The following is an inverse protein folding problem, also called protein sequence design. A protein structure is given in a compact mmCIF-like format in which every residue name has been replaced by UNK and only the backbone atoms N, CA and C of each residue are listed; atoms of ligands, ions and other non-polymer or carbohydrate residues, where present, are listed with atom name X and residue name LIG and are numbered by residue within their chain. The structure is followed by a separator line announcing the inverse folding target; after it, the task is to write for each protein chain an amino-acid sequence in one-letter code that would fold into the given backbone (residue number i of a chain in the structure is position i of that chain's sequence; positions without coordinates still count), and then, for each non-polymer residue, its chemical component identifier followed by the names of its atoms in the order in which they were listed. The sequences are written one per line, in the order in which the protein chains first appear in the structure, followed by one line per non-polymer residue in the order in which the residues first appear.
data_IF_087589608620
#
_entry.id   IF_087589608620
#
_cell.length_a   1.000
_cell.length_b   1.000
_cell.length_c   1.000
_cell.angle_alpha   90.00
_cell.angle_beta   90.00
_cell.angle_gamma   90.00
#
_symmetry.space_group_name_H-M   'P 1'
#
loop_
_entity.id
_entity.type
_entity.pdbx_description
1 polymer ?
#
# COMPACT_ATOMS: atom_id res chain seq x y z
N UNK A 1 -40.52 -30.00 -61.73
CA UNK A 1 -41.67 -30.19 -60.83
C UNK A 1 -41.25 -29.62 -59.55
N UNK A 2 -42.37 -29.16 -59.12
CA UNK A 2 -41.75 -28.03 -57.48
C UNK A 2 -40.83 -28.45 -56.31
N UNK A 3 -39.52 -27.52 -55.64
CA UNK A 3 -39.25 -27.98 -54.25
C UNK A 3 -39.90 -27.36 -53.64
N UNK A 4 -39.20 -27.96 -51.73
CA UNK A 4 -39.29 -27.37 -51.10
C UNK A 4 -40.22 -28.17 -50.13
N UNK A 5 -39.93 -27.96 -48.72
CA UNK A 5 -39.75 -27.90 -47.24
C UNK A 5 -39.05 -28.97 -46.26
N UNK A 6 -37.79 -28.78 -46.15
CA UNK A 6 -37.25 -29.50 -44.49
C UNK A 6 -37.25 -28.53 -43.73
N UNK A 7 -37.81 -28.67 -42.16
CA UNK A 7 -38.14 -27.87 -41.31
C UNK A 7 -37.31 -26.97 -40.81
N UNK A 8 -37.16 -25.42 -40.72
CA UNK A 8 -36.60 -24.44 -40.06
C UNK A 8 -36.05 -25.13 -38.72
N UNK A 9 -34.34 -25.10 -39.15
CA UNK A 9 -33.25 -25.34 -38.34
C UNK A 9 -33.46 -23.90 -37.66
N UNK A 10 -33.95 -23.15 -37.20
CA UNK A 10 -33.75 -21.98 -36.19
C UNK A 10 -32.11 -22.02 -36.00
N UNK A 11 -31.23 -21.15 -36.46
CA UNK A 11 -30.34 -20.67 -35.69
C UNK A 11 -29.98 -19.34 -34.71
N UNK A 12 -30.34 -19.94 -33.61
CA UNK A 12 -29.81 -19.39 -32.64
C UNK A 12 -28.33 -18.83 -32.47
N UNK A 13 -28.40 -18.10 -33.21
CA UNK A 13 -27.20 -16.77 -33.22
C UNK A 13 -27.14 -16.67 -31.88
N UNK A 14 -26.07 -16.99 -31.55
CA UNK A 14 -25.58 -17.16 -29.75
C UNK A 14 -25.35 -15.73 -29.67
N UNK A 15 -26.21 -14.67 -29.20
CA UNK A 15 -25.99 -13.29 -28.29
C UNK A 15 -24.47 -13.62 -27.23
N UNK A 16 -23.82 -14.21 -27.38
CA UNK A 16 -22.47 -14.27 -26.34
C UNK A 16 -22.27 -12.54 -26.46
N UNK A 17 -22.91 -11.79 -25.33
CA UNK A 17 -22.82 -10.44 -25.21
C UNK A 17 -21.28 -10.59 -24.45
N UNK A 18 -20.17 -10.42 -24.56
CA UNK A 18 -18.79 -10.14 -24.34
C UNK A 18 -19.09 -9.90 -22.65
N UNK A 19 -18.98 -10.46 -21.76
CA UNK A 19 -18.94 -10.15 -20.34
C UNK A 19 -17.84 -9.79 -20.56
N UNK A 20 -17.39 -8.58 -20.51
CA UNK A 20 -16.15 -7.62 -20.20
C UNK A 20 -16.03 -8.33 -19.03
N UNK A 21 -14.02 -8.86 -18.75
CA UNK A 21 -13.42 -9.30 -17.66
C UNK A 21 -13.89 -8.21 -16.65
N UNK A 22 -14.34 -8.45 -15.46
CA UNK A 22 -14.73 -7.72 -14.28
C UNK A 22 -13.17 -6.48 -14.03
N UNK A 23 -12.91 -5.59 -14.56
CA UNK A 23 -12.30 -4.42 -14.44
C UNK A 23 -11.79 -4.60 -12.92
N UNK A 24 -10.27 -4.72 -12.90
CA UNK A 24 -9.49 -5.13 -11.19
C UNK A 24 -9.56 -3.76 -10.07
N UNK A 25 -10.37 -4.11 -9.34
CA UNK A 25 -10.49 -2.24 -8.15
C UNK A 25 -8.88 -1.87 -8.60
N UNK A 26 -8.28 -2.38 -8.69
CA UNK A 26 -6.62 -1.43 -8.57
C UNK A 26 -6.50 -0.72 -10.04
N UNK A 27 -7.37 -1.39 -10.98
CA UNK A 27 -7.55 -0.48 -12.14
C UNK A 27 -8.27 0.84 -11.68
N UNK A 28 -9.22 0.52 -11.48
CA UNK A 28 -10.31 1.10 -11.05
C UNK A 28 -9.33 2.95 -10.50
N UNK A 29 -8.59 2.07 -9.70
CA UNK A 29 -7.89 3.45 -8.85
C UNK A 29 -6.86 4.48 -9.65
N UNK A 30 -6.61 3.39 -10.13
CA UNK A 30 -5.71 4.00 -11.37
C UNK A 30 -5.98 5.00 -12.16
N UNK A 31 -7.41 4.51 -12.90
CA UNK A 31 -8.03 5.13 -14.15
C UNK A 31 -8.94 6.44 -12.82
N UNK A 32 -9.17 6.98 -12.13
CA UNK A 32 -9.47 7.49 -11.23
C UNK A 32 -8.21 8.89 -10.81
N UNK A 33 -6.93 8.43 -10.80
CA UNK A 33 -5.44 8.75 -10.05
C UNK A 33 -5.22 9.58 -11.46
N UNK A 34 -5.79 8.73 -12.36
CA UNK A 34 -5.37 9.58 -14.10
C UNK A 34 -6.27 10.81 -14.08
N UNK A 35 -7.25 10.89 -13.87
CA UNK A 35 -8.15 11.87 -13.59
C UNK A 35 -8.00 13.34 -12.51
N UNK A 36 -7.30 12.81 -11.92
CA UNK A 36 -6.60 14.05 -11.11
C UNK A 36 -5.56 14.82 -11.63
N UNK A 37 -4.89 14.12 -12.89
CA UNK A 37 -4.21 15.12 -13.48
C UNK A 37 -2.80 15.27 -12.45
N UNK A 38 -2.53 14.56 -11.78
CA UNK A 38 -1.20 14.97 -10.94
C UNK A 38 0.71 14.75 -11.63
N UNK A 39 0.66 13.88 -12.62
CA UNK A 39 1.21 13.95 -14.09
C UNK A 39 1.69 15.35 -14.42
N UNK A 40 0.98 16.55 -14.51
CA UNK A 40 1.67 17.19 -14.65
C UNK A 40 2.21 18.37 -14.00
N UNK A 41 2.12 17.61 -12.41
CA UNK A 41 3.25 18.27 -11.65
C UNK A 41 4.79 17.72 -11.74
N UNK A 42 5.17 19.33 -12.01
CA UNK A 42 7.05 19.02 -12.17
C UNK A 42 7.83 18.41 -11.27
N UNK A 43 7.56 18.87 -9.75
CA UNK A 43 8.26 18.00 -8.95
C UNK A 43 8.25 16.83 -8.85
N UNK A 44 8.61 15.89 -8.64
CA UNK A 44 8.53 14.38 -8.58
C UNK A 44 8.44 13.98 -7.42
N UNK A 45 8.90 14.65 -6.46
CA UNK A 45 8.50 14.93 -4.93
C UNK A 45 6.92 15.05 -4.50
N UNK A 46 6.64 16.16 -5.25
CA UNK A 46 5.17 16.50 -4.60
C UNK A 46 4.10 15.38 -5.68
N UNK A 47 4.45 14.95 -6.75
CA UNK A 47 3.43 14.25 -7.52
C UNK A 47 3.29 13.11 -6.64
N UNK A 48 4.68 12.22 -6.37
CA UNK A 48 4.40 10.95 -5.75
C UNK A 48 3.74 10.92 -4.78
N UNK A 49 3.52 12.01 -3.47
CA UNK A 49 2.85 12.47 -2.70
C UNK A 49 1.54 12.86 -3.09
N UNK A 50 1.27 13.46 -3.94
CA UNK A 50 -0.51 13.62 -4.28
C UNK A 50 -0.99 12.56 -4.89
N UNK A 51 -0.03 11.75 -4.88
CA UNK A 51 -0.69 10.22 -6.36
C UNK A 51 -1.06 9.39 -4.67
N UNK A 52 0.43 9.11 -3.53
CA UNK A 52 -0.12 7.98 -2.70
C UNK A 52 -1.76 8.81 -1.58
N UNK A 53 -1.26 10.20 -1.39
CA UNK A 53 -2.37 11.07 -0.31
C UNK A 53 -3.64 10.58 -0.94
N UNK A 54 -3.99 10.86 -2.69
CA UNK A 54 -5.52 10.23 -3.40
C UNK A 54 -5.91 8.82 -2.79
N UNK A 55 -4.67 7.81 -2.97
CA UNK A 55 -4.48 6.43 -2.06
C UNK A 55 -5.05 6.57 -0.96
N UNK A 56 -4.52 7.20 -0.11
CA UNK A 56 -4.90 7.15 1.36
C UNK A 56 -6.43 7.99 1.42
N UNK A 57 -6.62 9.30 0.67
CA UNK A 57 -8.41 9.42 0.52
C UNK A 57 -9.03 8.13 -0.14
N UNK A 58 -9.15 7.85 -0.84
CA UNK A 58 -9.87 6.97 -1.95
C UNK A 58 -10.48 5.44 -1.30
N UNK A 59 -9.11 4.96 -0.35
CA UNK A 59 -9.34 3.72 0.77
C UNK A 59 -9.61 4.40 1.93
N UNK A 60 -9.65 5.29 2.42
CA UNK A 60 -10.26 5.76 3.52
C UNK A 60 -9.33 5.71 5.11
N UNK A 61 -8.04 4.74 4.38
CA UNK A 61 -7.02 4.51 5.42
C UNK A 61 -6.06 5.62 6.07
N UNK A 62 -6.29 7.08 5.82
CA UNK A 62 -5.87 8.34 5.73
C UNK A 62 -7.00 8.67 7.47
N UNK A 63 -7.99 7.99 7.77
CA UNK A 63 -8.87 8.02 9.03
C UNK A 63 -8.26 7.23 10.19
N UNK A 64 -7.82 6.13 9.51
CA UNK A 64 -7.18 5.04 10.76
C UNK A 64 -5.94 5.28 11.23
N UNK A 65 -6.01 5.85 12.58
CA UNK A 65 -4.48 6.03 13.46
C UNK A 65 -3.63 4.58 13.21
N UNK A 66 -2.35 5.11 14.11
CA UNK A 66 -1.35 3.70 13.54
C UNK A 66 -1.73 2.96 14.88
N UNK A 67 -2.32 3.33 16.37
CA UNK A 67 -2.39 2.38 17.19
C UNK A 67 -3.32 1.53 16.55
N UNK A 68 -4.24 2.36 15.97
CA UNK A 68 -5.71 0.96 15.65
C UNK A 68 -4.69 -0.25 14.62
N UNK A 69 -3.73 0.66 14.04
CA UNK A 69 -3.12 -0.48 12.80
C UNK A 69 -2.24 -1.50 13.53
N UNK A 70 -2.01 -1.43 14.72
CA UNK A 70 -0.88 -2.23 15.91
C UNK A 70 -1.68 -2.97 16.41
N UNK A 71 -2.84 -2.44 16.61
CA UNK A 71 -4.04 -3.64 17.54
C UNK A 71 -4.73 -4.42 16.67
N UNK A 72 -4.71 -4.16 15.66
CA UNK A 72 -5.58 -5.44 14.40
C UNK A 72 -4.29 -6.22 14.00
N UNK A 73 -2.82 -5.55 13.96
CA UNK A 73 -2.26 -6.79 13.81
C UNK A 73 -2.15 -7.71 14.89
N UNK A 74 -2.07 -7.54 16.13
CA UNK A 74 -2.02 -8.11 17.10
C UNK A 74 -3.65 -8.96 17.48
N UNK A 75 -4.62 -8.51 17.33
CA UNK A 75 -5.63 -9.22 17.57
C UNK A 75 -5.68 -10.57 15.99
N UNK A 76 -5.71 -10.19 15.20
CA UNK A 76 -5.25 -11.20 13.97
C UNK A 76 -4.04 -12.24 14.48
N UNK A 77 -2.90 -11.78 15.32
CA UNK A 77 -1.67 -12.54 15.68
C UNK A 77 -0.95 -12.83 14.60
N UNK A 78 -0.72 -11.43 13.62
CA UNK A 78 0.10 -11.21 12.76
C UNK A 78 1.49 -10.43 13.01
N UNK A 79 1.47 -9.68 14.51
CA UNK A 79 2.44 -9.20 14.68
C UNK A 79 3.33 -10.41 15.47
N UNK A 80 3.24 -11.41 15.96
CA UNK A 80 3.82 -12.79 16.30
C UNK A 80 4.98 -13.59 15.49
N UNK A 81 3.67 -13.12 14.03
CA UNK A 81 4.95 -13.99 13.27
C UNK A 81 5.96 -13.55 12.40
N UNK A 82 6.89 -14.42 11.73
CA UNK A 82 7.72 -13.84 10.94
C UNK A 82 7.90 -12.72 9.96
N UNK A 83 8.41 -12.14 9.82
CA UNK A 83 8.53 -11.32 8.69
C UNK A 83 8.36 -11.24 7.41
N UNK A 84 8.91 -12.27 6.59
CA UNK A 84 8.78 -12.94 5.70
C UNK A 84 7.63 -14.30 5.48
N UNK A 85 7.00 -14.18 6.61
CA UNK A 85 6.10 -14.93 6.48
C UNK A 85 4.70 -14.67 5.31
N UNK A 86 4.40 -15.38 4.49
CA UNK A 86 3.57 -15.25 3.38
C UNK A 86 1.83 -15.59 3.59
N UNK A 87 1.21 -14.77 3.66
CA UNK A 87 -0.11 -14.88 3.81
C UNK A 87 -1.36 -14.99 2.52
N UNK A 88 -2.14 -15.42 2.54
CA UNK A 88 -3.08 -15.74 1.56
C UNK A 88 -3.82 -14.12 1.62
N UNK A 89 -4.31 -13.94 0.58
CA UNK A 89 -5.17 -12.54 0.30
C UNK A 89 -6.36 -12.52 1.39
N UNK A 90 -7.15 -13.49 1.56
CA UNK A 90 -8.33 -13.77 2.79
C UNK A 90 -7.52 -13.80 4.09
N UNK A 91 -6.58 -13.71 3.99
CA UNK A 91 -5.80 -13.37 5.79
C UNK A 91 -5.52 -12.17 5.87
N UNK A 92 -5.40 -11.26 4.32
CA UNK A 92 -4.95 -9.72 4.60
C UNK A 92 -6.20 -9.28 4.71
N UNK A 93 -7.28 -9.36 4.15
CA UNK A 93 -8.84 -9.23 4.18
C UNK A 93 -8.93 -9.11 5.57
N UNK A 94 -8.91 -10.14 6.10
CA UNK A 94 -9.67 -10.40 7.68
C UNK A 94 -8.46 -8.84 8.68
N UNK A 95 -7.70 -9.38 8.44
CA UNK A 95 -6.82 -7.88 8.74
C UNK A 95 -7.50 -6.71 8.82
N UNK A 96 -7.39 -6.25 7.12
CA UNK A 96 -8.34 -5.09 7.24
C UNK A 96 -10.02 -4.53 7.73
N UNK A 97 -11.07 -6.12 7.52
CA UNK A 97 -11.75 -5.84 8.30
C UNK A 97 -12.01 -5.30 9.97
N UNK A 98 -10.94 -6.18 10.17
CA UNK A 98 -10.65 -5.83 12.07
C UNK A 98 -10.19 -4.60 11.61
N UNK A 99 -9.27 -3.65 11.16
CA UNK A 99 -8.62 -2.20 11.10
C UNK A 99 -10.12 -1.50 10.72
N UNK A 100 -10.71 -1.40 9.86
CA UNK A 100 -11.96 -0.59 9.66
C UNK A 100 -13.42 -1.24 10.64
N UNK A 101 -13.23 -2.05 10.73
CA UNK A 101 -14.45 -2.00 12.03
C UNK A 101 -14.11 -1.98 13.18
N UNK A 102 -12.56 -1.47 14.29
CA UNK A 102 -11.82 -0.83 14.93
C UNK A 102 -12.19 0.92 14.52
N UNK A 103 -11.93 1.60 13.44
CA UNK A 103 -12.68 2.64 13.38
C UNK A 103 -13.91 3.20 13.19
N UNK A 104 -14.86 2.14 12.23
CA UNK A 104 -16.32 2.56 12.42
C UNK A 104 -16.81 2.34 14.25
N UNK A 105 -16.17 1.49 15.25
CA UNK A 105 -16.57 1.30 16.45
C UNK A 105 -16.30 2.97 17.28
N UNK A 106 -15.39 3.38 16.51
CA UNK A 106 -14.91 4.89 17.18
C UNK A 106 -15.37 6.21 16.83
N UNK A 107 -15.64 5.97 15.46
CA UNK A 107 -16.68 6.95 15.09
C UNK A 107 -17.91 7.23 15.30
N UNK A 108 -18.85 8.49 15.49
CA UNK A 108 -20.19 8.64 14.98
C UNK A 108 -21.02 7.88 14.33
N UNK A 109 -22.01 7.89 14.14
CA UNK A 109 -22.87 6.67 13.23
C UNK A 109 -22.58 7.64 11.87
N UNK A 110 -22.81 8.82 11.91
CA UNK A 110 -22.73 9.79 10.41
C UNK A 110 -21.81 9.79 9.84
N UNK A 111 -20.35 9.52 10.36
CA UNK A 111 -19.24 9.16 10.00
C UNK A 111 -18.47 8.05 9.82
N UNK A 112 -19.16 6.94 9.55
CA UNK A 112 -19.20 5.45 9.52
C UNK A 112 -18.77 5.58 8.10
N UNK A 113 -17.47 5.08 7.60
CA UNK A 113 -16.88 4.43 6.43
C UNK A 113 -17.30 3.39 6.40
N UNK A 114 -17.54 3.30 4.87
CA UNK A 114 -18.30 2.28 3.68
C UNK A 114 -16.60 1.62 4.07
N UNK A 115 -17.19 0.18 4.67
CA UNK A 115 -15.81 -0.92 4.82
C UNK A 115 -15.61 -1.74 4.29
N UNK A 116 -16.63 -2.17 3.09
CA UNK A 116 -16.17 -3.30 2.35
C UNK A 116 -15.79 -2.44 0.63
N UNK A 117 -16.11 -0.95 0.59
CA UNK A 117 -15.25 -0.60 -0.47
C UNK A 117 -13.80 -0.43 0.07
N UNK A 118 -13.56 -0.15 1.16
CA UNK A 118 -12.36 0.43 1.45
C UNK A 118 -11.64 -0.55 1.56
N UNK A 119 -11.72 -1.84 2.02
CA UNK A 119 -10.83 -2.67 2.06
C UNK A 119 -10.71 -3.27 0.92
N UNK A 120 -11.77 -3.66 -0.29
CA UNK A 120 -11.44 -4.40 -1.44
C UNK A 120 -10.35 -3.19 -2.11
N UNK A 121 -10.57 -1.62 -2.38
CA UNK A 121 -9.71 -0.63 -2.94
C UNK A 121 -8.53 -1.13 -2.17
N UNK A 122 -8.44 -0.82 -0.57
CA UNK A 122 -6.63 -0.97 -0.46
C UNK A 122 -5.82 -2.35 -0.23
N UNK A 123 -6.81 -3.50 -0.61
CA UNK A 123 -6.15 -4.63 -0.82
C UNK A 123 -5.72 -5.05 -2.42
N UNK A 124 -6.49 -3.99 -3.16
CA UNK A 124 -6.43 -3.92 -4.31
C UNK A 124 -4.99 -3.41 -4.56
N UNK A 125 -5.12 -2.66 -4.11
CA UNK A 125 -3.50 -1.36 -3.88
C UNK A 125 -2.60 -2.19 -3.23
N UNK A 126 -2.60 -2.79 -2.21
CA UNK A 126 -1.69 -3.95 -1.81
C UNK A 126 -1.09 -5.03 -2.91
N UNK A 127 -2.05 -5.52 -3.48
CA UNK A 127 -1.77 -6.41 -4.10
C UNK A 127 -0.89 -6.40 -5.79
N UNK A 128 -1.38 -4.59 -6.27
CA UNK A 128 -0.55 -4.06 -6.84
C UNK A 128 0.57 -3.82 -7.17
N UNK A 129 1.01 -3.44 -5.71
CA UNK A 129 1.90 -2.78 -4.93
C UNK A 129 3.12 -4.22 -4.86
N UNK A 130 2.73 -5.26 -4.37
CA UNK A 130 3.58 -6.13 -3.80
C UNK A 130 3.51 -7.64 -4.38
N UNK A 131 2.22 -8.18 -4.93
CA UNK A 131 2.01 -9.57 -5.22
C UNK A 131 2.12 -9.38 -7.01
N UNK A 132 3.36 -9.22 -7.67
CA UNK A 132 3.93 -8.69 -8.98
C UNK A 132 3.53 -9.68 -9.72
N UNK A 133 3.48 -10.91 -9.43
CA UNK A 133 3.14 -12.15 -10.25
C UNK A 133 1.56 -13.19 -9.96
N UNK A 134 0.95 -11.88 -9.34
CA UNK A 134 -1.15 -12.07 -9.03
C UNK A 134 -0.70 -13.70 -8.69
N UNK A 135 -0.16 -13.94 -7.25
CA UNK A 135 -0.18 -15.07 -6.57
C UNK A 135 -1.25 -15.30 -5.91
N UNK A 136 -1.78 -14.38 -5.14
CA UNK A 136 -2.80 -13.73 -4.27
C UNK A 136 -2.75 -14.03 -2.70
N UNK A 137 -0.97 -13.19 -2.87
CA UNK A 137 -0.08 -13.47 -1.77
C UNK A 137 0.76 -12.39 -1.23
N UNK A 138 1.06 -12.10 0.10
CA UNK A 138 1.68 -11.34 0.64
C UNK A 138 2.26 -11.56 1.54
N UNK A 139 3.75 -10.71 2.25
CA UNK A 139 4.12 -10.82 3.07
C UNK A 139 3.63 -10.23 4.26
N UNK A 140 3.78 -10.87 5.32
CA UNK A 140 3.43 -10.19 6.86
C UNK A 140 4.32 -8.86 7.06
N UNK A 141 5.44 -8.12 6.57
CA UNK A 141 6.31 -7.05 6.27
C UNK A 141 5.67 -6.07 5.30
N UNK A 142 5.67 -6.69 3.95
CA UNK A 142 4.89 -5.56 3.05
C UNK A 142 3.70 -4.54 3.58
N UNK A 143 2.85 -5.83 4.56
CA UNK A 143 1.54 -4.89 4.76
C UNK A 143 1.56 -4.40 5.97
N UNK A 144 2.84 -4.97 7.09
CA UNK A 144 3.05 -3.66 7.80
C UNK A 144 3.20 -2.48 7.38
N UNK A 145 4.53 -2.53 6.68
CA UNK A 145 5.13 -1.25 5.85
C UNK A 145 4.17 -0.12 5.13
N UNK A 146 3.17 -1.16 4.51
CA UNK A 146 2.70 -0.43 3.69
C UNK A 146 1.25 0.31 4.60
N UNK A 147 1.03 -0.30 5.53
CA UNK A 147 -0.31 0.34 6.31
C UNK A 147 0.14 1.25 7.19
N UNK A 148 1.08 1.14 7.84
CA UNK A 148 2.20 1.69 8.90
C UNK A 148 2.37 2.89 8.17
N UNK A 149 2.95 2.73 6.96
CA UNK A 149 3.33 4.28 5.77
C UNK A 149 1.99 4.82 5.67
N UNK A 150 0.49 4.60 5.22
CA UNK A 150 -0.39 5.16 4.56
C UNK A 150 -1.17 5.64 5.71
N UNK A 151 -1.28 5.09 6.69
CA UNK A 151 -1.99 5.01 7.92
C UNK A 151 -2.23 7.01 8.65
N UNK A 152 -3.39 7.11 9.14
CA UNK A 152 -3.01 8.47 9.76
C UNK A 152 -1.96 8.70 10.86
N UNK A 153 -1.48 10.01 11.60
CA UNK A 153 -0.73 9.67 12.85
C UNK A 153 0.70 10.40 12.54
N UNK A 154 1.22 11.00 13.25
CA UNK A 154 2.32 11.60 13.57
C UNK A 154 3.66 10.89 13.07
N UNK A 155 4.57 11.34 11.82
CA UNK A 155 5.06 10.62 11.33
C UNK A 155 6.57 10.20 12.22
N UNK A 156 6.55 10.94 13.27
CA UNK A 156 7.45 10.13 14.15
C UNK A 156 7.08 9.15 14.75
N UNK A 157 6.09 8.32 15.07
CA UNK A 157 5.46 7.27 15.83
C UNK A 157 5.53 6.42 14.61
N UNK A 158 5.02 6.84 13.27
CA UNK A 158 5.09 5.87 12.47
C UNK A 158 6.37 5.21 12.20
N UNK A 159 7.50 6.05 12.24
CA UNK A 159 9.14 5.85 11.96
C UNK A 159 9.33 4.81 12.91
N UNK A 160 9.04 5.43 14.47
CA UNK A 160 9.11 4.34 15.44
C UNK A 160 8.41 2.80 15.35
N UNK A 161 7.58 2.95 15.26
CA UNK A 161 6.40 1.25 14.74
C UNK A 161 7.50 1.01 13.77
N UNK A 162 8.33 1.56 12.24
CA UNK A 162 8.79 1.07 11.36
C UNK A 162 10.31 0.21 12.05
N UNK A 163 11.16 1.63 12.97
CA UNK A 163 11.65 1.00 13.36
C UNK A 163 12.22 -0.27 14.20
N UNK A 164 11.05 -0.80 14.86
CA UNK A 164 10.55 -1.88 16.09
C UNK A 164 10.94 -3.29 15.13
N UNK A 165 9.79 -2.77 13.38
CA UNK A 165 10.30 -4.22 12.72
C UNK A 165 11.51 -4.42 12.48
N UNK A 166 12.74 -3.47 12.42
CA UNK A 166 13.73 -3.71 11.45
C UNK A 166 15.06 -3.55 12.51
N UNK A 167 14.79 -3.50 13.54
CA UNK A 167 15.72 -3.48 14.88
C UNK A 167 16.36 -4.64 15.33
N UNK A 168 17.32 -5.24 15.81
CA UNK A 168 17.95 -6.26 16.32
C UNK A 168 17.60 -5.97 17.99
N UNK A 169 17.85 -7.54 18.36
CA UNK A 169 17.92 -7.78 19.58
C UNK A 169 18.47 -6.75 20.56
N UNK A 170 19.54 -5.93 20.34
CA UNK A 170 20.26 -5.01 20.79
C UNK A 170 19.92 -3.19 20.59
N UNK A 171 18.59 -3.22 19.77
CA UNK A 171 17.94 -1.73 19.48
C UNK A 171 18.61 -1.29 18.36
N UNK A 172 19.59 -1.49 17.79
CA UNK A 172 20.03 -1.04 16.68
C UNK A 172 19.52 -1.51 15.53
N UNK A 173 19.54 -1.20 14.32
CA UNK A 173 18.79 -1.33 12.71
C UNK A 173 19.56 -2.62 12.30
N UNK A 174 19.14 -3.47 12.21
CA UNK A 174 19.79 -4.80 11.14
C UNK A 174 19.47 -4.25 9.23
N UNK A 175 20.56 -3.72 9.13
CA UNK A 175 20.91 -3.64 7.86
C UNK A 175 20.08 -4.62 6.93
N UNK A 176 20.02 -5.54 7.01
CA UNK A 176 18.96 -6.43 6.05
C UNK A 176 17.54 -6.41 6.10
N UNK A 177 17.29 -6.09 7.35
CA UNK A 177 15.62 -5.73 7.37
C UNK A 177 15.60 -3.92 7.01
N UNK A 178 16.50 -3.30 6.89
CA UNK A 178 16.34 -2.07 6.02
C UNK A 178 16.72 -1.82 4.85
N UNK A 179 17.08 -2.90 4.45
CA UNK A 179 16.95 -3.38 2.83
C UNK A 179 15.70 -3.28 2.49
N UNK A 180 15.32 -4.30 3.19
CA UNK A 180 13.57 -4.97 2.63
C UNK A 180 12.63 -3.76 3.32
N UNK A 181 13.04 -2.96 4.14
CA UNK A 181 12.44 -2.34 4.40
C UNK A 181 11.78 -1.39 3.21
N UNK A 182 12.91 -0.87 2.79
CA UNK A 182 13.48 0.34 1.84
C UNK A 182 12.81 -0.10 0.82
N UNK A 183 13.16 -1.66 -0.15
CA UNK A 183 11.99 -2.34 -0.66
C UNK A 183 10.71 -2.12 -1.01
N UNK A 184 9.96 -2.64 0.79
CA UNK A 184 8.67 -2.37 0.90
C UNK A 184 8.05 -0.60 0.42
N UNK A 185 9.17 0.31 0.85
CA UNK A 185 8.26 1.40 1.15
C UNK A 185 8.20 2.28 -0.39
N UNK A 186 9.23 1.81 -1.29
CA UNK A 186 9.85 2.38 -2.46
C UNK A 186 8.75 1.53 -3.45
N UNK A 187 7.84 0.68 -3.06
CA UNK A 187 7.23 -0.47 -3.96
C UNK A 187 5.66 0.42 -4.19
N UNK A 188 5.79 1.42 -3.20
CA UNK A 188 4.43 1.88 -3.40
C UNK A 188 4.45 3.27 -3.79
N UNK A 189 5.24 3.69 -4.22
CA UNK A 189 5.72 5.07 -5.12
C UNK A 189 5.48 3.87 -6.55
N UNK A 190 6.46 3.02 -6.74
CA UNK A 190 6.75 2.49 -8.05
C UNK A 190 4.99 2.29 -8.48
N UNK A 191 3.86 1.91 -7.35
CA UNK A 191 2.48 1.37 -7.79
C UNK A 191 1.71 2.12 -8.05
N UNK A 192 2.55 3.67 -7.84
CA UNK A 192 1.63 4.94 -8.31
C UNK A 192 2.59 5.38 -9.46
N UNK A 193 3.18 4.75 -10.34
CA UNK A 193 4.19 5.02 -11.22
C UNK A 193 5.22 5.83 -11.16
N UNK A 194 6.19 6.01 -9.86
CA UNK A 194 6.73 6.52 -9.96
C UNK A 194 8.57 6.40 -9.73
N UNK A 195 9.06 5.25 -10.20
CA UNK A 195 9.69 4.53 -9.51
C UNK A 195 10.41 5.34 -10.53
N UNK A 196 10.66 6.16 -11.76
CA UNK A 196 12.16 6.21 -12.48
C UNK A 196 12.30 7.58 -11.03
N UNK A 197 11.75 7.59 -10.34
CA UNK A 197 12.52 9.00 -9.03
C UNK A 197 12.61 8.11 -7.44
N UNK A 198 11.40 7.24 -7.32
CA UNK A 198 11.57 6.83 -5.98
C UNK A 198 11.56 5.09 -6.10
N UNK A 199 12.22 4.66 -7.32
CA UNK A 199 12.34 3.01 -7.28
C UNK A 199 13.51 2.90 -6.72
N UNK A 200 13.38 1.38 -5.84
CA UNK A 200 14.31 0.63 -5.32
C UNK A 200 15.76 1.00 -6.16
N UNK A 201 16.96 0.98 -5.15
CA UNK A 201 18.34 0.83 -5.98
C UNK A 201 19.06 0.67 -5.15
N UNK A 202 20.54 0.48 -4.99
CA UNK A 202 21.56 0.34 -4.19
C UNK A 202 22.05 1.42 -3.48
N UNK A 203 22.06 2.54 -4.43
CA UNK A 203 22.11 4.25 -4.17
C UNK A 203 21.21 4.34 -3.24
N UNK A 204 19.66 4.14 -3.41
CA UNK A 204 19.10 4.61 -2.58
C UNK A 204 19.59 4.15 -0.94
N UNK A 205 19.50 2.89 -0.61
CA UNK A 205 20.25 2.56 0.35
C UNK A 205 21.18 3.71 0.41
N UNK A 206 22.68 3.77 0.03
CA UNK A 206 23.43 4.07 0.38
C UNK A 206 23.06 6.05 0.77
N UNK A 207 21.95 6.17 0.29
CA UNK A 207 21.98 7.56 0.67
C UNK A 207 21.35 7.95 2.18
N UNK A 208 20.73 6.70 2.38
CA UNK A 208 20.47 7.08 3.75
C UNK A 208 21.26 6.65 4.63
N UNK A 209 22.38 5.22 5.05
CA UNK A 209 23.07 5.33 6.40
C UNK A 209 24.29 4.59 4.95
N UNK A 210 25.35 4.59 5.90
CA UNK A 210 26.79 3.66 5.32
C UNK A 210 26.83 2.66 5.64
N UNK A 211 27.30 1.37 5.28
CA UNK A 211 26.89 0.08 5.40
C UNK A 211 28.13 -0.39 6.59
N UNK A 212 27.18 -1.13 7.46
CA UNK A 212 27.85 -1.04 8.60
C UNK A 212 27.67 -0.13 10.05
N UNK A 213 27.37 0.74 9.90
CA UNK A 213 27.01 2.44 10.26
C UNK A 213 26.05 1.59 11.89
N UNK A 214 26.09 1.90 12.91
CA UNK A 214 25.28 1.43 14.10
C UNK A 214 23.99 2.59 14.06
N UNK A 215 23.34 2.31 13.34
CA UNK A 215 21.88 3.21 13.43
C UNK A 215 21.25 2.97 14.41
N UNK A 216 21.04 4.27 15.71
CA UNK A 216 19.99 3.72 16.75
C UNK A 216 18.59 4.21 16.35
N UNK A 217 17.46 4.04 17.22
CA UNK A 217 16.00 4.77 16.87
C UNK A 217 16.28 6.28 16.26
N UNK A 218 16.79 6.95 17.13
CA UNK A 218 17.39 8.51 17.35
C UNK A 218 18.13 9.18 15.94
N UNK A 219 18.98 8.16 15.84
CA UNK A 219 19.41 8.55 14.15
C UNK A 219 18.47 8.42 13.15
N UNK A 220 18.12 6.86 13.19
CA UNK A 220 17.18 6.53 12.01
C UNK A 220 15.96 7.49 11.68
N UNK A 221 15.20 8.01 13.16
CA UNK A 221 14.26 9.41 13.24
C UNK A 221 15.19 10.95 12.59
N UNK A 222 16.26 11.05 12.92
CA UNK A 222 16.71 12.63 12.50
C UNK A 222 17.41 12.30 10.95
N UNK A 223 17.59 11.10 10.39
CA UNK A 223 17.82 11.06 9.32
C UNK A 223 16.79 11.18 8.22
N UNK A 224 15.53 11.01 8.46
CA UNK A 224 14.57 10.57 7.82
C UNK A 224 13.29 11.48 8.20
N UNK A 225 13.65 12.86 9.57
CA UNK A 225 13.12 14.04 9.75
C UNK A 225 13.99 15.47 9.24
N UNK A 226 15.21 15.24 9.59
CA UNK A 226 15.84 16.51 8.78
C UNK A 226 15.88 16.77 7.25
N UNK A 227 15.87 17.93 7.07
CA UNK A 227 15.70 18.80 6.01
C UNK A 227 16.97 19.10 5.57
N UNK A 228 17.20 18.69 4.39
CA UNK A 228 16.99 17.71 3.71
C UNK A 228 17.23 16.11 3.89
N UNK A 229 16.36 15.31 3.97
CA UNK A 229 15.91 13.85 4.12
C UNK A 229 16.51 13.23 2.82
N UNK A 230 16.84 11.85 3.09
CA UNK A 230 17.46 11.07 1.71
C UNK A 230 16.77 11.42 0.57
N UNK A 231 17.12 11.36 -0.34
CA UNK A 231 16.56 11.73 -1.96
C UNK A 231 15.69 10.76 -2.00
N UNK A 232 15.36 9.76 -1.91
CA UNK A 232 14.61 8.22 -2.05
C UNK A 232 13.43 8.22 -1.27
N UNK A 233 13.66 8.85 0.46
CA UNK A 233 12.55 9.49 1.10
C UNK A 233 11.90 10.51 0.79
N UNK A 234 11.95 11.07 0.24
CA UNK A 234 11.84 12.81 0.22
C UNK A 234 10.27 13.21 0.58
N UNK A 235 9.32 12.40 -0.45
CA UNK A 235 7.96 11.97 -0.42
C UNK A 235 7.28 11.75 0.72
N UNK A 236 8.16 10.76 1.46
CA UNK A 236 7.33 10.71 3.41
C UNK A 236 6.92 11.87 3.31
N UNK A 237 7.50 12.46 3.78
CA UNK A 237 7.69 13.88 4.63
C UNK A 237 6.53 15.04 3.86
N UNK A 238 6.64 14.52 2.81
CA UNK A 238 5.78 15.92 2.04
C UNK A 238 4.30 15.03 2.08
N UNK A 239 4.38 13.78 1.98
CA UNK A 239 3.19 13.24 1.99
C UNK A 239 2.31 13.31 3.16
N UNK A 240 3.19 13.44 4.67
CA UNK A 240 2.71 13.81 6.05
C UNK A 240 2.09 15.50 5.94
N UNK A 241 2.41 16.17 5.38
CA UNK A 241 2.29 17.64 4.95
C UNK A 241 0.91 18.11 4.47
N UNK A 242 1.07 17.00 3.20
CA UNK A 242 -0.69 17.15 2.35
C UNK A 242 -1.70 16.84 3.55
N UNK A 243 -2.50 17.39 4.11
CA UNK A 243 -3.18 17.11 5.50
C UNK A 243 -4.48 17.84 4.49
#
# INVERSE_FOLDING_TARGET
MWPGMAPDTISASQNQVAQQPPVSEMQILIDEMRLQDFDSIRFATYRAACKLRFIQQKTKVHLVDIWNMIEAFRENGLNALPLHTVIKTSRAELLLTTVFHNLNKRLVSSQHVDTDGSISLLLAFLLGAYDKQNTGRLTVFSIKIALATLCAGKLVDKLRYIFSQIADAQGFMDHTKFIDFLQQILALTTAVFEAPTFGFSEIAVAQCFQKDEKVSLNVFLDTFLTDPCPPCIMWLPLLHRLV
#
